data_IF_802281922832
#
_entry.id   IF_802281922832
#
_cell.length_a   1.000
_cell.length_b   1.000
_cell.length_c   1.000
_cell.angle_alpha   90.00
_cell.angle_beta   90.00
_cell.angle_gamma   90.00
#
_symmetry.space_group_name_H-M   'P 1'
#
loop_
_entity.id
_entity.type
_entity.pdbx_description
1 polymer ?
#
# COMPACT_ATOMS: atom_id res chain seq x y z
N UNK A 1 -32.60 -7.84 -16.47
CA UNK A 1 -31.73 -7.22 -15.53
C UNK A 1 -31.57 -5.72 -15.83
N UNK A 2 -32.44 -4.72 -14.74
CA UNK A 2 -32.23 -3.54 -15.68
C UNK A 2 -30.59 -2.66 -15.29
N UNK A 3 -29.87 -1.87 -15.95
CA UNK A 3 -28.54 -1.61 -15.88
C UNK A 3 -28.68 -0.45 -14.54
N UNK A 4 -29.59 -0.13 -13.91
CA UNK A 4 -29.20 0.54 -12.74
C UNK A 4 -29.06 -0.32 -11.60
N UNK A 5 -28.82 -1.75 -11.52
CA UNK A 5 -28.66 -2.50 -10.58
C UNK A 5 -27.07 -3.02 -10.34
N UNK A 6 -26.26 -2.53 -11.07
CA UNK A 6 -24.83 -3.21 -11.26
C UNK A 6 -24.24 -1.56 -10.27
N UNK A 7 -23.49 -2.33 -9.63
CA UNK A 7 -22.11 -2.18 -9.16
C UNK A 7 -21.43 -1.10 -9.47
N UNK A 8 -21.39 0.05 -8.78
CA UNK A 8 -20.48 1.25 -9.72
C UNK A 8 -18.74 1.04 -9.82
N UNK A 9 -18.08 0.93 -10.70
CA UNK A 9 -18.51 1.06 -11.93
C UNK A 9 -19.22 -0.33 -12.63
N UNK A 10 -19.90 -0.62 -13.36
CA UNK A 10 -20.48 -2.09 -13.88
C UNK A 10 -19.45 -2.54 -14.87
N UNK A 11 -19.15 -3.79 -14.32
CA UNK A 11 -17.96 -4.91 -14.99
C UNK A 11 -19.02 -5.88 -15.06
N UNK A 12 -19.56 -6.42 -15.97
CA UNK A 12 -19.93 -7.27 -16.43
C UNK A 12 -19.25 -8.37 -17.32
N UNK A 13 -18.87 -9.50 -16.67
CA UNK A 13 -18.12 -10.21 -17.40
C UNK A 13 -18.67 -11.43 -17.97
N UNK A 14 -19.12 -11.61 -19.49
CA UNK A 14 -19.66 -12.20 -20.12
C UNK A 14 -18.50 -13.78 -20.52
N UNK A 15 -18.86 -14.74 -20.22
CA UNK A 15 -18.13 -16.14 -20.86
C UNK A 15 -19.45 -16.89 -21.35
N UNK A 16 -18.81 -16.93 -22.80
CA UNK A 16 -19.92 -17.86 -23.42
C UNK A 16 -18.88 -19.39 -24.03
N UNK A 17 -19.01 -20.04 -23.46
CA UNK A 17 -18.80 -21.74 -23.49
C UNK A 17 -18.90 -22.11 -24.49
N UNK A 18 -19.27 -22.11 -25.64
CA UNK A 18 -19.29 -22.84 -27.01
C UNK A 18 -18.97 -22.10 -28.32
N UNK A 19 -17.87 -21.44 -28.18
CA UNK A 19 -17.56 -20.45 -29.67
C UNK A 19 -16.63 -19.34 -29.37
N UNK A 20 -15.33 -19.20 -28.13
CA UNK A 20 -14.35 -18.64 -27.81
C UNK A 20 -14.57 -17.03 -28.40
N UNK A 21 -14.92 -16.21 -27.52
CA UNK A 21 -14.73 -14.98 -27.11
C UNK A 21 -15.24 -14.71 -25.69
N UNK A 22 -14.21 -14.90 -24.73
CA UNK A 22 -14.51 -13.80 -23.60
C UNK A 22 -14.01 -12.13 -24.33
N UNK A 23 -15.50 -11.39 -23.80
CA UNK A 23 -15.47 -9.95 -24.02
C UNK A 23 -15.44 -9.73 -22.23
N UNK A 24 -14.75 -8.65 -21.70
CA UNK A 24 -14.81 -7.45 -21.09
C UNK A 24 -15.88 -6.06 -21.35
N UNK A 25 -17.08 -5.91 -20.97
CA UNK A 25 -17.58 -4.62 -21.34
C UNK A 25 -17.83 -3.76 -19.91
N UNK A 26 -17.16 -2.68 -20.21
CA UNK A 26 -16.91 -2.10 -19.01
C UNK A 26 -17.74 -0.95 -19.53
N UNK A 27 -18.78 -0.04 -18.50
CA UNK A 27 -19.67 0.99 -18.54
C UNK A 27 -19.05 1.87 -17.63
N UNK A 28 -18.92 2.94 -18.04
CA UNK A 28 -18.96 4.29 -16.77
C UNK A 28 -19.61 5.91 -17.57
N UNK A 29 -19.86 6.41 -16.65
CA UNK A 29 -20.32 7.63 -16.74
C UNK A 29 -19.53 8.67 -17.66
N UNK A 30 -20.27 9.55 -18.95
CA UNK A 30 -19.76 10.10 -19.66
C UNK A 30 -18.29 11.10 -19.55
N UNK A 31 -18.79 11.65 -18.41
CA UNK A 31 -17.75 12.97 -18.17
C UNK A 31 -16.73 12.31 -17.08
N UNK A 32 -17.02 10.87 -16.89
CA UNK A 32 -15.82 10.48 -16.28
C UNK A 32 -14.54 9.73 -17.30
N UNK A 33 -13.21 9.82 -16.58
CA UNK A 33 -12.18 9.27 -17.30
C UNK A 33 -12.63 7.83 -17.34
N UNK A 34 -11.43 7.43 -18.89
CA UNK A 34 -12.46 6.19 -18.85
C UNK A 34 -11.35 5.22 -18.45
N UNK A 35 -12.11 4.00 -17.57
CA UNK A 35 -11.20 2.90 -16.61
C UNK A 35 -10.29 1.49 -17.93
N UNK A 36 -9.37 2.45 -17.90
CA UNK A 36 -8.39 1.67 -18.71
C UNK A 36 -7.99 0.41 -18.10
N UNK A 37 -7.55 -0.59 -18.77
CA UNK A 37 -7.11 -1.57 -18.53
C UNK A 37 -5.37 -1.21 -16.82
N UNK A 38 -4.62 -0.14 -17.29
CA UNK A 38 -3.42 0.41 -16.37
C UNK A 38 -4.45 0.92 -15.27
N UNK A 39 -5.46 2.16 -15.32
CA UNK A 39 -6.17 2.32 -14.00
C UNK A 39 -6.65 1.28 -13.35
N UNK A 40 -7.52 0.28 -13.62
CA UNK A 40 -7.77 -0.85 -13.04
C UNK A 40 -6.88 -1.09 -12.15
N UNK A 41 -5.61 -1.76 -13.09
CA UNK A 41 -4.31 -2.33 -12.22
C UNK A 41 -3.77 -1.44 -11.10
N UNK A 42 -4.09 0.28 -11.69
CA UNK A 42 -3.59 0.95 -11.00
C UNK A 42 -4.16 0.95 -9.14
N UNK A 43 -5.79 1.29 -9.27
CA UNK A 43 -6.62 0.81 -8.63
C UNK A 43 -6.66 -0.06 -7.93
N UNK A 44 -6.23 -1.51 -7.84
CA UNK A 44 -6.26 -2.62 -7.06
C UNK A 44 -4.80 -2.55 -6.94
N UNK A 45 -3.71 -2.21 -7.33
CA UNK A 45 -2.56 -1.89 -6.71
C UNK A 45 -2.48 -1.10 -5.73
N UNK A 46 -3.42 0.03 -5.35
CA UNK A 46 -3.60 1.15 -5.01
C UNK A 46 -4.26 0.41 -3.59
N UNK A 47 -5.13 -0.21 -3.31
CA UNK A 47 -5.71 -0.71 -2.11
C UNK A 47 -5.06 -2.37 -1.63
N UNK A 48 -4.13 -2.75 -2.39
CA UNK A 48 -2.84 -3.68 -1.82
C UNK A 48 -2.06 -2.60 -1.43
N UNK A 49 -1.62 -1.64 -1.89
CA UNK A 49 -0.23 -0.14 -1.32
C UNK A 49 -0.89 -0.12 -0.13
N UNK A 50 -2.04 0.43 0.27
CA UNK A 50 -2.11 0.93 1.31
C UNK A 50 -2.23 -0.49 2.48
N UNK A 51 -2.65 -1.03 2.04
CA UNK A 51 -2.52 -2.70 3.06
C UNK A 51 -0.84 -2.71 3.58
N UNK A 52 0.05 -2.79 2.34
CA UNK A 52 1.33 -3.08 2.62
C UNK A 52 1.55 -1.64 3.33
N UNK A 53 1.12 -0.52 3.38
CA UNK A 53 1.70 0.36 3.89
C UNK A 53 1.38 0.45 5.46
N UNK A 54 0.23 0.07 5.78
CA UNK A 54 0.06 -0.39 7.46
C UNK A 54 0.60 -1.55 7.97
N UNK A 55 0.77 -2.22 6.49
CA UNK A 55 1.70 -3.66 7.72
C UNK A 55 3.08 -3.58 8.19
N UNK A 56 3.44 -2.41 7.31
CA UNK A 56 4.92 -1.89 7.55
C UNK A 56 4.74 -1.13 8.86
N UNK A 57 3.92 -0.02 8.88
CA UNK A 57 4.45 0.38 10.46
C UNK A 57 3.62 -0.43 11.57
N UNK A 58 2.79 -1.29 11.58
CA UNK A 58 2.47 -2.57 12.24
C UNK A 58 3.87 -2.94 13.01
N UNK A 59 4.46 -3.30 11.68
CA UNK A 59 5.99 -4.47 12.00
C UNK A 59 6.75 -3.53 12.65
N UNK A 60 6.88 -2.07 12.50
CA UNK A 60 8.06 -1.32 12.77
C UNK A 60 7.54 -0.96 14.63
N UNK A 61 5.96 -0.65 14.76
CA UNK A 61 5.63 -0.35 15.69
C UNK A 61 5.90 -1.62 16.72
N UNK A 62 5.60 -3.16 16.43
CA UNK A 62 5.23 -4.21 17.11
C UNK A 62 7.01 -4.34 17.57
N UNK A 63 7.78 -4.49 16.51
CA UNK A 63 9.15 -4.17 16.99
C UNK A 63 9.65 -3.13 18.07
N UNK A 64 9.18 -2.03 18.02
CA UNK A 64 9.78 -1.22 19.47
C UNK A 64 11.03 -0.42 19.44
N UNK A 65 11.43 -1.18 18.41
CA UNK A 65 12.89 -0.12 17.65
C UNK A 65 12.90 -0.03 16.45
N UNK A 66 14.11 0.74 15.84
CA UNK A 66 14.66 1.21 14.18
C UNK A 66 14.56 -0.50 14.18
N UNK A 67 14.61 -0.69 12.68
CA UNK A 67 14.15 -1.95 11.65
C UNK A 67 14.49 -1.52 9.92
N UNK A 68 16.16 -2.46 9.82
CA UNK A 68 16.09 -2.24 8.30
C UNK A 68 15.23 -2.23 7.48
N UNK A 69 15.46 -2.17 6.01
CA UNK A 69 14.52 -3.14 5.21
C UNK A 69 14.61 -4.13 5.23
N UNK A 70 15.74 -4.87 5.13
CA UNK A 70 15.63 -6.90 5.88
C UNK A 70 14.90 -7.11 7.24
N UNK A 71 15.02 -6.49 7.74
CA UNK A 71 14.35 -6.84 9.18
C UNK A 71 12.71 -5.82 8.69
N UNK A 72 12.15 -5.50 8.05
CA UNK A 72 11.04 -5.33 7.85
C UNK A 72 10.75 -6.48 6.92
N UNK A 73 10.84 -6.91 5.94
CA UNK A 73 10.96 -8.08 4.99
C UNK A 73 10.46 -8.94 6.00
N UNK A 74 11.57 -9.59 7.03
CA UNK A 74 11.38 -10.37 7.98
C UNK A 74 10.33 -10.18 8.71
N UNK A 75 10.23 -9.88 9.40
CA UNK A 75 8.67 -9.00 10.38
C UNK A 75 7.77 -9.20 9.38
N UNK A 76 7.43 -8.72 8.61
CA UNK A 76 6.34 -8.70 7.37
C UNK A 76 6.17 -10.66 7.20
N UNK A 77 7.45 -11.32 6.94
CA UNK A 77 6.51 -12.71 6.79
C UNK A 77 6.69 -13.43 7.52
N UNK A 78 7.48 -13.12 8.68
CA UNK A 78 6.71 -14.38 9.86
C UNK A 78 4.97 -13.44 10.55
N UNK A 79 4.63 -12.42 10.28
CA UNK A 79 2.99 -12.05 10.23
C UNK A 79 2.71 -12.27 9.20
N UNK A 80 2.79 -13.49 8.41
CA UNK A 80 2.01 -14.27 7.43
C UNK A 80 1.11 -12.90 6.34
N UNK A 81 2.36 -11.98 5.92
CA UNK A 81 1.88 -11.01 5.22
C UNK A 81 2.83 -10.51 4.09
N UNK A 82 2.44 -11.69 2.94
CA UNK A 82 2.97 -12.20 1.75
C UNK A 82 3.35 -10.64 1.02
N UNK A 83 3.99 -9.67 1.24
CA UNK A 83 4.42 -8.69 0.63
C UNK A 83 5.87 -8.78 -0.67
N UNK A 84 5.49 -8.55 -1.60
CA UNK A 84 6.95 -8.90 -2.82
C UNK A 84 7.79 -7.36 -2.47
N UNK A 85 9.49 -7.54 -2.49
CA UNK A 85 10.53 -6.56 -2.48
C UNK A 85 10.26 -5.18 -2.93
N UNK A 86 9.72 -5.33 -3.88
CA UNK A 86 9.13 -4.08 -4.73
C UNK A 86 8.10 -3.55 -4.58
N UNK A 87 7.13 -3.95 -4.15
CA UNK A 87 5.93 -3.46 -2.93
C UNK A 87 6.51 -3.01 -1.66
N UNK A 88 6.80 -3.53 -1.09
CA UNK A 88 7.96 -2.99 0.37
C UNK A 88 8.50 -2.05 0.00
N UNK A 89 9.51 -1.87 -0.45
CA UNK A 89 10.79 -0.99 -1.21
C UNK A 89 9.72 0.41 -1.94
N UNK A 90 8.92 0.59 -2.21
CA UNK A 90 8.12 1.67 -2.81
C UNK A 90 7.56 2.03 -1.92
N UNK A 91 6.34 1.25 -0.67
CA UNK A 91 5.41 1.91 0.45
C UNK A 91 6.23 1.90 1.24
N UNK A 92 8.07 1.72 1.90
CA UNK A 92 8.70 2.38 2.50
C UNK A 92 9.06 3.84 2.22
N UNK A 93 9.11 4.08 0.52
CA UNK A 93 9.59 5.22 -0.27
C UNK A 93 8.22 6.43 0.30
N UNK A 94 7.34 5.69 0.02
CA UNK A 94 5.67 6.66 0.09
C UNK A 94 5.19 7.01 1.39
N UNK A 95 5.87 6.12 2.58
CA UNK A 95 5.64 6.23 4.12
C UNK A 95 6.90 7.49 4.42
N UNK A 96 7.98 7.49 4.00
CA UNK A 96 8.66 8.36 4.22
C UNK A 96 8.65 10.15 3.78
N UNK A 97 8.09 9.85 2.83
CA UNK A 97 7.80 10.99 1.85
C UNK A 97 6.19 11.45 2.66
N UNK A 98 5.22 10.78 3.25
CA UNK A 98 4.07 11.05 3.94
C UNK A 98 4.62 11.14 4.95
N UNK A 99 5.50 11.19 5.76
CA UNK A 99 6.09 11.51 7.08
C UNK A 99 6.02 10.87 8.47
N UNK A 100 5.53 9.58 8.08
CA UNK A 100 5.41 8.73 8.51
C UNK A 100 6.59 7.66 9.56
N UNK A 101 7.14 7.48 8.13
CA UNK A 101 8.11 7.04 8.98
C UNK A 101 9.53 7.82 8.42
N UNK A 102 10.82 7.64 9.33
CA UNK A 102 11.87 7.88 9.39
C UNK A 102 13.29 7.93 9.08
N UNK A 103 13.57 7.53 7.58
CA UNK A 103 14.89 7.07 7.35
C UNK A 103 15.67 6.04 6.71
N UNK A 104 16.78 6.34 5.94
CA UNK A 104 17.48 5.61 5.09
C UNK A 104 19.15 6.44 5.37
N UNK A 105 19.21 7.48 5.20
CA UNK A 105 20.37 8.13 5.40
C UNK A 105 21.31 8.16 6.68
N UNK A 106 20.49 8.02 7.75
CA UNK A 106 21.50 8.11 8.90
C UNK A 106 21.74 6.86 9.31
N UNK A 107 21.51 5.65 8.35
CA UNK A 107 22.44 4.66 8.87
C UNK A 107 21.53 3.57 10.01
N UNK A 108 20.26 4.42 11.06
CA UNK A 108 19.68 3.78 11.85
C UNK A 108 18.68 2.86 11.80
N UNK A 109 18.12 2.86 10.34
CA UNK A 109 16.98 1.88 10.32
C UNK A 109 15.83 3.05 9.76
N UNK A 110 14.71 2.30 9.78
CA UNK A 110 12.86 2.49 9.14
C UNK A 110 12.84 3.12 11.10
N UNK A 111 12.15 4.08 11.50
CA UNK A 111 11.16 4.32 12.78
C UNK A 111 10.30 5.20 12.33
N UNK A 112 9.36 5.01 13.35
CA UNK A 112 8.11 5.90 13.48
C UNK A 112 8.74 7.49 13.43
N UNK A 113 7.93 8.10 13.19
CA UNK A 113 8.49 9.67 13.04
C UNK A 113 8.11 10.11 14.39
N UNK A 114 7.00 9.85 15.40
CA UNK A 114 6.77 9.93 16.92
C UNK A 114 7.68 9.93 17.58
N UNK A 115 8.81 8.76 17.15
CA UNK A 115 9.74 8.38 18.25
C UNK A 115 11.21 9.56 18.43
N UNK A 116 11.03 10.53 17.30
CA UNK A 116 11.78 11.65 17.62
C UNK A 116 11.85 12.66 18.78
N UNK A 117 10.30 11.99 19.23
CA UNK A 117 10.28 13.86 20.30
C UNK A 117 10.75 12.84 22.19
N UNK A 118 11.12 11.93 22.24
CA UNK A 118 11.62 12.14 23.51
C UNK A 118 13.23 12.19 24.17
N UNK A 119 13.73 12.86 23.56
CA UNK A 119 15.50 13.42 23.87
C UNK A 119 15.39 14.85 23.74
N UNK A 120 15.06 15.50 24.29
CA UNK A 120 15.43 16.77 24.45
C UNK A 120 14.33 17.69 25.67
N UNK A 121 14.53 17.22 26.89
CA UNK A 121 14.37 17.95 27.98
C UNK A 121 16.01 17.93 28.54
N UNK A 122 16.81 18.67 27.72
CA UNK A 122 18.01 19.92 28.18
C UNK A 122 17.73 20.02 29.83
N UNK A 123 18.26 19.52 30.47
CA UNK A 123 18.58 20.33 31.76
C UNK A 123 19.39 21.07 31.28
N UNK A 124 18.90 22.71 32.00
CA UNK A 124 19.81 23.49 31.83
C UNK A 124 20.42 23.92 33.12
N UNK A 125 20.61 23.46 33.97
CA UNK A 125 21.07 23.15 35.34
C UNK A 125 22.01 22.17 35.26
N UNK A 126 23.78 21.99 34.87
CA UNK A 126 25.03 21.73 35.49
C UNK A 126 26.05 22.45 35.79
#
# INVERSE_FOLDING_TARGET
MALAELPIPPTLRVADSHGRVACLIQVWDAAAAMPTAGSERRRLSRTGRGRCRGDIVEVVRAAGRALTAREVVQGLLTAGKGHGPGTVARALADLMVAGELVNPKDKKGYRLAEWRKRTATRSLFD
#
